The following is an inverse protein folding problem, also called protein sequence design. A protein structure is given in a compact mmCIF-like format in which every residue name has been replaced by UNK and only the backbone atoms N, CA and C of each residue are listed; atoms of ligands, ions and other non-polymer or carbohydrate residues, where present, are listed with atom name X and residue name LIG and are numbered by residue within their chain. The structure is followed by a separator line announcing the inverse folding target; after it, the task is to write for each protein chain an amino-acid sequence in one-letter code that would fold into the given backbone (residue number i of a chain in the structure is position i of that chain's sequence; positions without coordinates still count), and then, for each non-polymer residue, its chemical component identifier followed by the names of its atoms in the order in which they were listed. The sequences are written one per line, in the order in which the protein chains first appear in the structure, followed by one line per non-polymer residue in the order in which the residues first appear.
data_IF_792993952407
#
_entry.id   IF_792993952407
#
_cell.length_a   1.000
_cell.length_b   1.000
_cell.length_c   1.000
_cell.angle_alpha   90.00
_cell.angle_beta   90.00
_cell.angle_gamma   90.00
#
_symmetry.space_group_name_H-M   'P 1'
#
loop_
_entity.id
_entity.type
_entity.pdbx_description
1 polymer ?
#
# COMPACT_ATOMS: atom_id res chain seq x y z
N UNK A 1 -3.50 0.11 -8.64
CA UNK A 1 -3.36 -0.09 -7.11
C UNK A 1 -3.88 -0.53 -6.11
N UNK A 2 -4.63 -1.58 -6.01
CA UNK A 2 -5.43 -1.90 -5.26
C UNK A 2 -4.89 -2.51 -4.00
N UNK A 3 -5.18 -2.54 -2.49
CA UNK A 3 -4.68 -3.59 -1.90
C UNK A 3 -3.04 -3.28 -1.23
N UNK A 4 -2.80 -2.78 -1.33
CA UNK A 4 -1.37 -1.60 -0.74
C UNK A 4 -1.68 -1.18 0.49
N UNK A 5 -0.69 -1.76 1.24
CA UNK A 5 -0.80 -0.84 2.65
C UNK A 5 0.11 0.71 2.42
N UNK A 6 -0.31 1.41 2.95
CA UNK A 6 -0.05 2.97 2.85
C UNK A 6 0.03 3.51 4.03
N UNK A 7 1.05 4.36 4.28
CA UNK A 7 1.11 5.45 5.71
C UNK A 7 0.66 6.85 4.75
N UNK A 8 -0.87 7.20 5.43
CA UNK A 8 -1.29 8.52 4.84
C UNK A 8 -0.92 9.35 5.58
N UNK A 9 -0.22 10.69 5.65
CA UNK A 9 0.57 11.93 6.06
C UNK A 9 -0.61 13.12 5.84
N UNK A 10 -1.81 13.33 7.07
CA UNK A 10 -2.63 13.96 5.98
C UNK A 10 -2.64 14.62 7.66
N UNK A 11 -2.52 16.38 7.94
CA UNK A 11 -2.33 17.33 8.74
C UNK A 11 -1.60 17.18 10.10
N UNK A 12 -0.65 16.17 9.72
CA UNK A 12 0.48 16.32 10.63
C UNK A 12 0.59 14.75 11.42
N UNK A 13 -0.48 14.06 11.21
CA UNK A 13 -1.02 12.95 11.99
C UNK A 13 -0.38 11.83 10.81
N UNK A 14 0.10 10.55 10.90
CA UNK A 14 0.71 9.52 9.47
C UNK A 14 -0.33 8.37 10.35
N UNK A 15 -1.43 7.73 9.36
CA UNK A 15 -2.15 6.71 9.77
C UNK A 15 -2.16 5.40 8.55
N UNK A 16 -1.95 4.64 9.15
CA UNK A 16 -2.18 3.84 7.78
C UNK A 16 -3.22 3.51 7.41
N UNK A 17 -3.48 2.76 5.77
CA UNK A 17 -3.99 2.80 5.20
C UNK A 17 -4.28 1.87 4.32
N UNK A 18 -4.96 1.27 3.44
CA UNK A 18 -5.19 0.34 2.59
C UNK A 18 -5.80 1.01 1.10
N UNK A 19 -4.74 0.90 -0.23
CA UNK A 19 -5.56 1.64 -1.24
C UNK A 19 -6.79 0.71 -1.58
N UNK A 20 -7.90 1.36 -2.05
CA UNK A 20 -8.85 0.61 -2.68
C UNK A 20 -9.02 0.88 -3.80
N UNK A 21 -8.85 2.02 -4.27
CA UNK A 21 -8.85 2.02 -5.97
C UNK A 21 -7.84 3.43 -6.05
N UNK A 22 -7.37 3.86 -7.42
CA UNK A 22 -6.70 4.70 -7.87
C UNK A 22 -8.00 5.38 -8.89
N UNK A 23 -7.98 6.54 -8.85
CA UNK A 23 -9.28 7.23 -9.11
C UNK A 23 -8.34 7.87 -10.99
N UNK A 24 -9.51 8.20 -12.00
CA UNK A 24 -8.94 8.89 -13.30
C UNK A 24 -7.87 9.69 -12.89
N UNK A 25 -7.76 10.47 -11.94
CA UNK A 25 -6.78 11.83 -11.97
C UNK A 25 -5.22 11.28 -11.26
N UNK A 26 -5.41 10.23 -10.25
CA UNK A 26 -4.10 9.75 -10.20
C UNK A 26 -4.19 9.74 -9.06
N UNK A 27 -4.97 10.12 -8.01
CA UNK A 27 -5.41 10.53 -6.96
C UNK A 27 -5.81 8.80 -6.06
N UNK A 28 -6.07 8.43 -4.93
CA UNK A 28 -5.86 7.13 -4.56
C UNK A 28 -6.88 6.94 -3.60
N UNK A 29 -8.07 6.50 -3.14
CA UNK A 29 -9.16 6.26 -2.31
C UNK A 29 -7.97 5.22 -1.09
N UNK A 30 -8.42 5.05 -0.37
CA UNK A 30 -7.51 4.55 1.10
C UNK A 30 -8.51 4.62 2.25
N UNK A 31 -8.83 3.39 2.25
CA UNK A 31 -9.74 3.14 3.63
C UNK A 31 -8.65 3.34 4.72
N UNK A 32 -8.59 3.89 5.57
CA UNK A 32 -7.83 3.77 7.03
C UNK A 32 -7.94 3.06 7.94
N UNK A 33 -6.95 2.13 8.22
CA UNK A 33 -6.48 1.47 9.60
C UNK A 33 -5.78 0.46 8.56
N UNK A 34 -5.06 -0.56 9.34
CA UNK A 34 -4.15 -1.30 8.45
C UNK A 34 -4.99 -2.66 8.22
N UNK A 35 -6.59 -2.64 8.25
CA UNK A 35 -7.52 -3.80 7.76
C UNK A 35 -7.83 -3.41 6.71
N UNK A 36 -7.95 -2.05 6.27
CA UNK A 36 -8.68 -1.50 4.98
C UNK A 36 -10.23 -1.67 5.24
N UNK A 37 -10.82 -1.51 6.61
CA UNK A 37 -12.10 -1.37 6.80
C UNK A 37 -12.28 -0.66 7.33
N UNK A 38 -11.73 0.45 7.29
CA UNK A 38 -12.19 2.34 8.38
C UNK A 38 -12.67 2.71 7.41
N UNK A 39 -13.01 4.35 7.91
CA UNK A 39 -13.09 5.19 6.93
C UNK A 39 -12.46 5.41 5.75
N UNK A 40 -12.96 5.78 4.27
CA UNK A 40 -12.48 6.30 3.74
C UNK A 40 -12.02 7.66 3.10
N UNK A 41 -10.94 7.97 2.91
CA UNK A 41 -10.23 9.37 2.01
C UNK A 41 -9.87 8.65 0.72
N UNK A 42 -9.37 10.07 0.14
CA UNK A 42 -9.09 10.61 -0.88
C UNK A 42 -7.69 11.34 -0.40
N UNK A 43 -6.20 10.54 -1.27
CA UNK A 43 -4.83 11.18 -0.79
C UNK A 43 -4.25 11.19 -1.88
N UNK A 44 -3.95 12.32 -2.35
CA UNK A 44 -2.81 12.58 -3.68
C UNK A 44 -1.72 11.37 -3.06
N UNK A 45 -0.43 11.02 -4.22
CA UNK A 45 0.23 10.28 -4.21
C UNK A 45 1.53 10.57 -3.64
N UNK A 46 1.70 12.01 -3.44
CA UNK A 46 2.61 12.53 -2.62
C UNK A 46 1.83 12.89 -0.90
N UNK A 47 1.07 12.58 -0.27
CA UNK A 47 0.40 12.47 0.90
C UNK A 47 0.47 10.97 1.52
N UNK A 48 0.86 10.22 0.37
CA UNK A 48 1.09 8.62 1.07
C UNK A 48 2.35 8.25 0.79
N UNK A 49 2.77 7.24 1.48
CA UNK A 49 4.01 6.19 1.38
C UNK A 49 3.82 4.57 1.05
N UNK A 50 4.14 3.85 0.52
CA UNK A 50 4.11 2.07 0.70
C UNK A 50 4.45 2.13 1.76
N UNK A 51 4.23 1.17 2.57
CA UNK A 51 4.54 0.39 3.33
C UNK A 51 5.35 -0.85 3.38
N UNK A 52 6.32 -0.79 3.67
CA UNK A 52 7.65 -1.85 3.07
C UNK A 52 6.91 -3.54 4.04
N UNK A 53 7.06 -4.26 2.94
CA UNK A 53 6.20 -6.00 3.78
C UNK A 53 7.41 -6.40 4.42
N UNK A 54 7.55 -6.69 5.82
CA UNK A 54 7.55 -7.83 6.12
C UNK A 54 7.54 -9.29 5.98
N UNK A 55 9.06 -9.82 6.77
CA UNK A 55 8.58 -11.01 6.36
C UNK A 55 7.08 -12.27 7.18
N UNK A 56 7.01 -12.78 6.22
CA UNK A 56 5.23 -13.42 6.09
C UNK A 56 4.64 -12.64 6.58
N UNK A 57 4.51 -11.43 5.64
CA UNK A 57 3.35 -10.78 5.11
C UNK A 57 2.75 -11.25 3.80
N UNK A 58 1.40 -10.92 3.06
CA UNK A 58 1.18 -11.00 2.08
C UNK A 58 1.56 -10.06 1.23
N UNK A 59 1.76 -9.94 0.05
CA UNK A 59 2.40 -9.10 -1.08
C UNK A 59 2.11 -9.26 -1.85
N UNK A 60 1.77 -7.70 -2.95
CA UNK A 60 1.57 -8.30 -4.19
C UNK A 60 2.79 -7.31 -5.11
N UNK A 61 2.74 -7.64 -6.38
CA UNK A 61 3.94 -7.25 -7.04
C UNK A 61 3.13 -6.05 -7.79
N UNK A 62 4.11 -4.79 -7.55
CA UNK A 62 3.69 -3.61 -8.20
C UNK A 62 3.98 -2.74 -9.36
N UNK A 63 4.99 -3.76 -10.22
CA UNK A 63 5.34 -3.56 -11.49
C UNK A 63 6.54 -5.26 -12.16
N UNK A 64 6.79 -4.16 -13.47
CA UNK A 64 7.60 -5.47 -14.30
C UNK A 64 6.18 -6.95 -15.08
N UNK A 65 6.68 -7.59 -15.27
CA UNK A 65 5.92 -8.65 -15.88
C UNK A 65 4.95 -9.35 -15.24
N UNK A 66 5.07 -9.25 -13.99
CA UNK A 66 4.47 -10.07 -12.43
C UNK A 66 3.57 -9.24 -11.63
N UNK A 67 3.22 -7.83 -12.59
CA UNK A 67 2.29 -7.21 -11.76
C UNK A 67 1.01 -7.38 -11.57
N UNK A 68 0.14 -7.61 -10.01
CA UNK A 68 -0.80 -8.01 -10.09
C UNK A 68 -0.86 -9.55 -9.32
N UNK A 69 0.40 -10.09 -9.58
CA UNK A 69 0.68 -11.35 -8.50
C UNK A 69 0.37 -11.37 -7.40
N UNK A 70 0.31 -12.23 -6.13
CA UNK A 70 0.40 -12.09 -5.04
C UNK A 70 0.88 -13.09 -4.74
N UNK A 71 1.73 -13.35 -3.32
CA UNK A 71 2.15 -13.78 -2.49
C UNK A 71 2.98 -13.80 -1.37
N UNK A 72 3.58 -14.45 -0.28
CA UNK A 72 4.18 -14.52 1.01
C UNK A 72 5.15 -14.29 1.04
N UNK A 73 6.14 -12.50 1.83
CA UNK A 73 7.52 -12.80 1.66
C UNK A 73 8.10 -13.65 2.86
N UNK A 74 9.01 -14.60 2.11
CA UNK A 74 9.31 -15.41 2.71
C UNK A 74 11.25 -15.09 3.45
N UNK A 75 11.57 -14.07 2.96
CA UNK A 75 12.60 -13.49 3.29
C UNK A 75 12.91 -12.15 2.82
N UNK A 76 13.96 -11.66 3.31
CA UNK A 76 14.47 -10.44 2.92
C UNK A 76 16.17 -10.28 3.11
N UNK A 77 16.71 -10.07 1.61
CA UNK A 77 18.24 -10.20 1.91
C UNK A 77 18.80 -8.67 0.93
N UNK A 78 19.06 -7.72 1.80
CA UNK A 78 19.55 -6.71 1.70
C UNK A 78 18.05 -5.77 1.08
N UNK A 79 17.74 -5.39 0.05
CA UNK A 79 17.37 -4.73 -0.93
C UNK A 79 16.38 -5.59 -1.20
N UNK A 80 16.25 -7.17 -1.15
CA UNK A 80 15.73 -7.86 -2.28
C UNK A 80 14.57 -8.52 -1.09
N UNK A 81 13.74 -9.35 -1.55
CA UNK A 81 12.04 -9.96 -1.07
C UNK A 81 12.32 -11.16 -1.57
N UNK A 82 12.71 -12.04 -0.60
CA UNK A 82 12.26 -13.84 -1.22
C UNK A 82 10.70 -14.07 -0.66
#
# INVERSE_FOLDING_TARGET
MPDILVNVRKSRDETLGVVQEVLPDGSCKVALGSSGSGDTVIALPNEMEIVPPRKSDRIKIMGGSLRGHTGKLIGVDGTDGI
#
